data_IF_728037828500
#
_entry.id   IF_728037828500
#
_cell.length_a   1.000
_cell.length_b   1.000
_cell.length_c   1.000
_cell.angle_alpha   90.00
_cell.angle_beta   90.00
_cell.angle_gamma   90.00
#
_symmetry.space_group_name_H-M   'P 1'
#
loop_
_entity.id
_entity.type
_entity.pdbx_description
1 polymer ?
#
# COMPACT_ATOMS: atom_id res chain seq x y z
N UNK A 1 -6.22 50.49 -8.76
CA UNK A 1 -6.84 49.26 -7.82
C UNK A 1 -7.23 48.96 -6.47
N UNK A 2 -8.28 48.71 -6.25
CA UNK A 2 -9.06 48.91 -5.22
C UNK A 2 -8.95 47.78 -3.68
N UNK A 3 -8.47 48.47 -2.53
CA UNK A 3 -8.13 48.12 -1.43
C UNK A 3 -9.07 46.86 -1.63
N UNK A 4 -10.10 46.31 -1.84
CA UNK A 4 -10.94 45.53 -1.43
C UNK A 4 -10.93 44.68 -1.85
N UNK A 5 -10.34 44.69 -3.21
CA UNK A 5 -10.14 43.26 -4.13
C UNK A 5 -8.69 42.10 -4.06
N UNK A 6 -7.76 43.21 -3.27
CA UNK A 6 -6.23 42.28 -2.53
C UNK A 6 -7.06 41.52 -1.39
N UNK A 7 -7.75 41.86 -0.86
CA UNK A 7 -8.48 41.17 0.57
C UNK A 7 -9.03 40.05 0.19
N UNK A 8 -9.68 40.26 -0.80
CA UNK A 8 -10.74 38.73 -1.23
C UNK A 8 -9.83 37.69 -1.99
N UNK A 9 -8.57 37.98 -2.34
CA UNK A 9 -7.64 36.99 -2.90
C UNK A 9 -6.67 36.35 -1.76
N UNK A 10 -6.26 37.23 -1.06
CA UNK A 10 -5.70 37.02 -0.14
C UNK A 10 -6.11 35.64 1.00
N UNK A 11 -7.66 36.22 1.26
CA UNK A 11 -8.67 35.40 2.08
C UNK A 11 -9.11 33.69 0.93
N UNK A 12 -8.96 33.82 0.09
CA UNK A 12 -8.68 32.73 -0.86
C UNK A 12 -7.80 31.41 -0.76
N UNK A 13 -6.58 32.49 -0.36
CA UNK A 13 -5.56 31.77 -0.38
C UNK A 13 -4.95 30.81 1.11
N UNK A 14 -5.55 31.13 2.20
CA UNK A 14 -5.76 30.59 3.48
C UNK A 14 -6.46 29.35 3.40
N UNK A 15 -7.71 29.59 2.78
CA UNK A 15 -8.71 28.64 3.12
C UNK A 15 -8.29 27.02 2.53
N UNK A 16 -6.93 26.52 1.74
CA UNK A 16 -6.81 25.48 1.18
C UNK A 16 -6.19 24.96 1.73
N UNK A 17 -5.38 25.47 2.68
CA UNK A 17 -3.95 24.56 3.35
C UNK A 17 -4.99 24.36 5.10
N UNK A 18 -5.63 23.38 5.08
CA UNK A 18 -5.21 22.24 6.39
C UNK A 18 -6.49 21.29 6.36
N UNK A 19 -6.48 20.21 5.46
CA UNK A 19 -6.91 18.88 5.51
C UNK A 19 -5.99 17.28 4.49
N UNK A 20 -4.67 17.99 4.55
CA UNK A 20 -3.47 16.76 4.47
C UNK A 20 -2.51 16.33 4.99
N UNK A 21 -2.52 16.84 6.75
CA UNK A 21 -1.26 17.07 7.01
C UNK A 21 -1.82 16.28 8.42
N UNK A 22 -2.07 14.86 8.82
CA UNK A 22 -2.30 14.15 9.60
C UNK A 22 -1.82 12.57 9.69
N UNK A 23 -1.56 12.21 8.35
CA UNK A 23 -0.91 10.80 8.25
C UNK A 23 0.12 10.99 7.89
N UNK A 24 0.94 11.33 9.38
CA UNK A 24 2.40 11.34 8.94
C UNK A 24 2.66 10.46 7.94
N UNK A 25 4.07 10.66 7.13
CA UNK A 25 4.50 10.43 6.26
C UNK A 25 4.94 8.84 6.57
N UNK A 26 4.27 8.32 6.06
CA UNK A 26 4.50 5.78 6.30
C UNK A 26 5.81 6.12 5.65
N UNK A 27 6.80 5.68 6.77
CA UNK A 27 8.24 5.71 6.46
C UNK A 27 8.24 4.36 6.09
N UNK A 28 8.49 4.40 4.50
CA UNK A 28 8.84 3.46 3.43
C UNK A 28 10.22 2.81 4.47
N UNK A 29 9.89 1.16 4.56
CA UNK A 29 11.06 0.34 5.08
C UNK A 29 11.80 0.30 3.71
N UNK A 30 12.92 0.94 4.04
CA UNK A 30 14.42 1.17 2.85
C UNK A 30 15.40 0.61 3.46
N UNK A 31 15.41 -0.72 4.27
CA UNK A 31 16.60 -1.03 4.90
C UNK A 31 16.23 -2.60 6.04
N UNK A 32 16.72 -3.74 5.44
CA UNK A 32 16.84 -4.73 6.76
C UNK A 32 15.96 -5.95 5.93
N UNK A 33 16.08 -7.21 6.73
CA UNK A 33 15.31 -8.44 6.68
C UNK A 33 14.18 -8.14 7.29
N UNK A 34 13.03 -8.81 6.26
CA UNK A 34 12.03 -9.34 7.36
C UNK A 34 10.80 -10.17 6.65
N UNK A 35 10.68 -10.98 7.37
CA UNK A 35 9.15 -12.12 6.73
C UNK A 35 7.81 -11.55 7.05
N UNK A 36 7.13 -11.54 5.73
CA UNK A 36 5.36 -11.47 6.11
C UNK A 36 5.39 -13.19 6.54
N UNK A 37 4.06 -13.49 7.67
CA UNK A 37 3.67 -14.88 7.31
C UNK A 37 2.48 -14.96 7.55
N UNK A 38 1.36 -15.80 6.47
CA UNK A 38 0.71 -15.75 7.19
C UNK A 38 -0.15 -17.23 7.48
N UNK A 39 -1.16 -17.26 8.17
CA UNK A 39 -1.33 -19.11 8.77
C UNK A 39 -2.80 -19.32 8.80
N UNK A 40 -3.36 -20.29 8.41
CA UNK A 40 -5.08 -20.73 9.21
C UNK A 40 -4.81 -22.00 10.06
N UNK A 41 -5.40 -21.58 11.22
CA UNK A 41 -5.17 -23.15 12.19
C UNK A 41 -6.57 -22.85 13.10
N UNK A 42 -7.19 -23.72 12.84
CA UNK A 42 -8.09 -24.15 14.09
C UNK A 42 -9.81 -23.06 13.81
N UNK A 43 -9.80 -22.77 12.22
CA UNK A 43 -10.82 -21.59 11.99
C UNK A 43 -10.32 -20.32 11.65
N UNK A 44 -9.08 -19.80 12.13
CA UNK A 44 -9.02 -18.47 12.11
C UNK A 44 -7.58 -18.12 12.01
N UNK A 45 -7.46 -17.03 10.48
CA UNK A 45 -6.15 -16.55 10.44
C UNK A 45 -5.05 -16.28 11.20
N UNK A 46 -4.22 -15.82 11.43
CA UNK A 46 -2.92 -15.40 11.93
C UNK A 46 -2.20 -14.38 10.98
N UNK A 47 -1.79 -13.48 10.85
CA UNK A 47 -0.80 -12.78 9.95
C UNK A 47 -0.02 -12.15 10.97
N UNK A 48 1.55 -12.28 10.37
CA UNK A 48 2.72 -12.06 11.12
C UNK A 48 3.85 -11.13 10.16
N UNK A 49 4.18 -10.03 10.97
CA UNK A 49 5.70 -9.38 9.61
C UNK A 49 6.72 -9.14 11.18
N UNK A 50 7.43 -9.86 10.46
CA UNK A 50 8.51 -9.63 11.42
C UNK A 50 9.35 -8.60 10.68
N UNK A 51 9.99 -7.98 11.39
CA UNK A 51 10.57 -6.77 11.25
C UNK A 51 11.92 -6.34 12.37
N UNK A 52 13.19 -6.42 11.47
CA UNK A 52 14.10 -6.50 12.64
C UNK A 52 14.06 -4.55 13.10
N UNK A 53 13.23 -3.76 13.12
CA UNK A 53 13.44 -2.76 13.75
C UNK A 53 12.00 -2.38 14.58
N UNK A 54 11.90 -1.20 15.25
CA UNK A 54 11.14 -0.54 16.65
C UNK A 54 9.99 -0.09 15.38
N UNK A 55 8.95 -0.60 14.66
CA UNK A 55 7.94 0.55 13.85
C UNK A 55 6.87 0.36 14.54
N UNK A 56 5.89 1.61 14.70
CA UNK A 56 4.47 1.24 14.52
C UNK A 56 3.16 1.12 14.50
N UNK A 57 3.95 1.09 12.61
CA UNK A 57 2.95 0.80 11.27
C UNK A 57 3.83 0.11 10.39
N UNK A 58 3.80 -0.78 9.82
CA UNK A 58 4.64 -1.44 8.17
C UNK A 58 3.32 -1.37 6.99
N UNK A 59 3.25 -0.47 6.20
CA UNK A 59 3.18 -0.62 4.86
C UNK A 59 3.88 -1.61 3.85
N UNK A 60 3.11 -2.60 3.17
CA UNK A 60 3.26 -3.71 2.55
C UNK A 60 3.16 -3.22 1.29
N UNK A 61 3.32 -2.55 0.29
CA UNK A 61 3.03 -2.61 -0.92
C UNK A 61 3.79 -3.53 -2.40
N UNK A 62 2.73 -3.58 -3.16
CA UNK A 62 3.47 -4.37 -4.43
C UNK A 62 2.59 -3.64 -5.44
N UNK A 63 3.82 -3.33 -6.37
CA UNK A 63 3.87 -2.67 -7.60
C UNK A 63 3.36 -2.87 -9.11
N UNK A 64 3.48 -3.07 -10.32
CA UNK A 64 3.47 -3.54 -11.63
C UNK A 64 4.09 -4.69 -11.91
N UNK A 65 5.13 -4.78 -11.09
CA UNK A 65 5.91 -6.52 -11.48
C UNK A 65 5.47 -7.27 -10.47
N UNK A 66 4.76 -6.84 -9.85
CA UNK A 66 4.05 -7.82 -9.33
C UNK A 66 2.42 -8.38 -9.95
N UNK A 67 2.32 -7.79 -10.97
CA UNK A 67 0.90 -7.80 -11.58
C UNK A 67 0.79 -9.19 -12.10
N UNK A 68 0.11 -9.73 -12.23
CA UNK A 68 -0.66 -11.56 -13.00
C UNK A 68 -1.59 -10.53 -13.57
N UNK A 69 -1.97 -12.03 -13.91
CA UNK A 69 -3.41 -12.33 -14.62
C UNK A 69 -3.82 -13.18 -14.25
N UNK A 70 -5.46 -13.42 -13.76
CA UNK A 70 -6.14 -14.24 -13.63
C UNK A 70 -6.20 -15.56 -14.88
N UNK A 71 -5.77 -16.75 -14.09
CA UNK A 71 -5.57 -17.66 -15.19
C UNK A 71 -6.79 -18.46 -15.86
N UNK A 72 -6.84 -18.97 -16.85
CA UNK A 72 -8.14 -19.79 -17.11
C UNK A 72 -7.58 -21.61 -17.16
N UNK A 73 -7.85 -21.78 -15.51
CA UNK A 73 -7.55 -23.16 -14.93
C UNK A 73 -8.71 -23.14 -13.68
N UNK A 74 -9.04 -24.53 -14.21
CA UNK A 74 -10.02 -24.22 -13.07
C UNK A 74 -9.61 -24.32 -11.51
N UNK A 75 -10.64 -24.07 -10.48
CA UNK A 75 -10.08 -23.54 -9.27
C UNK A 75 -9.52 -22.25 -9.08
N UNK A 76 -9.39 -21.25 -9.94
CA UNK A 76 -8.89 -20.01 -9.33
C UNK A 76 -9.48 -19.02 -10.05
N UNK A 77 -10.59 -19.37 -10.17
CA UNK A 77 -12.28 -18.76 -10.36
C UNK A 77 -12.44 -17.85 -9.16
N UNK A 78 -12.29 -18.10 -7.97
CA UNK A 78 -12.63 -17.51 -6.38
C UNK A 78 -11.86 -15.93 -6.65
N UNK A 79 -10.53 -15.97 -7.30
CA UNK A 79 -9.32 -14.41 -7.04
C UNK A 79 -10.41 -13.51 -8.44
N UNK A 80 -11.63 -13.84 -9.15
CA UNK A 80 -12.19 -13.19 -10.35
C UNK A 80 -12.10 -13.79 -11.45
N UNK A 81 -12.28 -12.59 -12.85
CA UNK A 81 -12.72 -13.20 -13.86
C UNK A 81 -11.45 -13.57 -14.78
N UNK A 82 -11.19 -14.46 -15.37
CA UNK A 82 -9.83 -14.79 -16.28
C UNK A 82 -9.36 -13.69 -17.49
N UNK A 83 -8.52 -13.19 -16.92
CA UNK A 83 -7.84 -12.24 -17.68
C UNK A 83 -7.72 -11.21 -17.14
N UNK A 84 -8.00 -10.77 -15.41
CA UNK A 84 -8.29 -9.53 -14.48
C UNK A 84 -6.76 -9.65 -14.10
N UNK A 85 -6.88 -8.65 -13.76
CA UNK A 85 -5.45 -8.30 -13.42
C UNK A 85 -4.97 -8.81 -11.41
N UNK A 86 -4.32 -9.13 -11.07
CA UNK A 86 -4.20 -9.73 -9.94
C UNK A 86 -2.93 -9.28 -9.02
N UNK A 87 -2.51 -9.22 -7.76
CA UNK A 87 -1.04 -8.79 -7.53
C UNK A 87 -0.86 -9.46 -6.33
N UNK A 88 0.41 -10.17 -7.11
CA UNK A 88 0.92 -11.44 -5.88
C UNK A 88 2.07 -11.28 -5.08
N UNK A 89 2.46 -11.31 -4.05
CA UNK A 89 3.29 -11.24 -3.39
C UNK A 89 4.53 -12.45 -3.76
N UNK A 90 5.49 -12.80 -4.23
CA UNK A 90 5.93 -14.01 -4.56
C UNK A 90 6.90 -14.53 -3.36
N UNK A 91 6.83 -15.77 -2.88
CA UNK A 91 7.48 -16.81 -2.12
C UNK A 91 8.65 -16.66 -2.68
N UNK A 92 9.45 -17.02 -4.04
CA UNK A 92 10.64 -16.89 -4.59
C UNK A 92 10.79 -15.40 -4.96
N UNK A 93 12.26 -15.11 -4.67
CA UNK A 93 12.40 -14.06 -4.67
C UNK A 93 12.37 -13.38 -6.65
N UNK A 94 12.55 -12.26 -6.37
CA UNK A 94 12.09 -11.91 -8.19
C UNK A 94 12.37 -10.50 -7.84
N UNK A 95 13.44 -9.62 -8.75
CA UNK A 95 13.83 -8.35 -8.64
C UNK A 95 13.07 -7.30 -8.65
N UNK A 96 13.02 -6.56 -7.53
CA UNK A 96 12.21 -5.37 -7.21
C UNK A 96 10.81 -5.60 -6.53
N UNK A 97 10.71 -6.73 -6.50
CA UNK A 97 8.95 -6.86 -5.97
C UNK A 97 9.42 -7.54 -4.20
N UNK A 98 8.55 -7.18 -3.56
CA UNK A 98 8.67 -7.71 -2.52
C UNK A 98 8.40 -9.15 -1.55
N UNK A 99 9.43 -9.75 -0.90
CA UNK A 99 9.53 -11.34 -0.67
C UNK A 99 9.14 -11.44 0.61
#
# INVERSE_FOLDING_TARGET
MNQYSVKNVIMLLFGLISITALAGERLKWTDGHGDLSVGYQAGDWDWGIWVNSPVDEVIVSLNDKAKNTIPDIAGFEFLGNVGDPVWIAPQVEREGVIF
#
